data_IF_873648289963
#
_entry.id   IF_873648289963
#
_cell.length_a   1.000
_cell.length_b   1.000
_cell.length_c   1.000
_cell.angle_alpha   90.00
_cell.angle_beta   90.00
_cell.angle_gamma   90.00
#
_symmetry.space_group_name_H-M   'P 1'
#
loop_
_entity.id
_entity.type
_entity.pdbx_description
1 polymer ?
#
# COMPACT_ATOMS: atom_id res chain seq x y z
N UNK A 1 -7.70 48.39 -26.42
CA UNK A 1 -7.31 47.25 -26.36
C UNK A 1 -8.18 46.11 -26.16
N UNK A 2 -8.01 45.42 -27.75
CA UNK A 2 -8.87 44.90 -28.29
C UNK A 2 -8.18 43.11 -27.59
N UNK A 3 -8.64 42.30 -26.58
CA UNK A 3 -8.51 41.32 -26.22
C UNK A 3 -8.88 40.12 -27.53
N UNK A 4 -7.72 39.39 -28.05
CA UNK A 4 -8.35 38.72 -29.24
C UNK A 4 -8.52 37.30 -27.60
N UNK A 5 -10.14 36.93 -28.27
CA UNK A 5 -9.79 35.77 -27.57
C UNK A 5 -9.68 34.70 -28.85
N UNK A 6 -8.79 33.87 -28.50
CA UNK A 6 -8.61 32.34 -29.55
C UNK A 6 -9.44 32.14 -28.90
N UNK A 7 -10.71 31.59 -29.25
CA UNK A 7 -11.44 30.21 -29.33
C UNK A 7 -10.88 29.01 -29.95
N UNK A 8 -10.09 28.38 -29.09
CA UNK A 8 -9.50 26.91 -29.72
C UNK A 8 -10.40 26.49 -30.51
N UNK A 9 -10.30 26.44 -31.30
CA UNK A 9 -11.62 25.51 -32.59
C UNK A 9 -10.62 24.27 -32.45
N UNK A 10 -10.96 23.22 -31.31
CA UNK A 10 -10.90 21.71 -30.94
C UNK A 10 -11.52 21.17 -32.17
N UNK A 11 -10.45 20.81 -33.02
CA UNK A 11 -10.85 19.81 -34.54
C UNK A 11 -11.57 18.08 -33.77
N UNK A 12 -12.12 17.96 -34.88
CA UNK A 12 -12.66 16.85 -34.32
C UNK A 12 -12.54 15.83 -35.78
N UNK A 13 -12.33 14.32 -35.65
CA UNK A 13 -12.40 13.60 -36.45
C UNK A 13 -13.55 12.50 -36.06
N UNK A 14 -14.68 12.36 -37.35
CA UNK A 14 -15.49 11.00 -37.19
C UNK A 14 -15.44 10.17 -36.87
N UNK A 15 -15.46 9.09 -36.16
CA UNK A 15 -15.47 7.60 -35.68
C UNK A 15 -16.19 6.69 -35.58
N UNK A 16 -16.73 5.58 -35.75
CA UNK A 16 -17.70 4.58 -35.89
C UNK A 16 -18.03 3.74 -34.97
N UNK A 17 -18.11 3.58 -34.15
CA UNK A 17 -18.79 2.02 -33.32
C UNK A 17 -20.14 1.15 -33.87
N UNK A 18 -20.31 0.03 -32.97
CA UNK A 18 -21.37 -0.76 -33.55
C UNK A 18 -22.77 0.46 -33.31
N UNK A 19 -22.98 1.44 -32.48
CA UNK A 19 -24.05 2.50 -31.83
C UNK A 19 -23.86 3.62 -32.74
N UNK A 20 -23.23 3.84 -33.40
CA UNK A 20 -22.98 4.75 -34.71
C UNK A 20 -21.84 5.70 -34.69
N UNK A 21 -22.09 7.04 -35.43
CA UNK A 21 -20.76 7.87 -35.43
C UNK A 21 -20.68 8.71 -33.61
N UNK A 22 -19.42 8.95 -34.06
CA UNK A 22 -19.31 10.06 -32.74
C UNK A 22 -17.74 10.39 -33.37
N UNK A 23 -17.78 11.97 -32.75
CA UNK A 23 -16.77 13.19 -32.58
C UNK A 23 -15.79 12.26 -32.01
N UNK A 24 -14.59 12.19 -32.28
CA UNK A 24 -13.27 11.86 -31.47
C UNK A 24 -12.15 13.34 -31.67
N UNK A 25 -11.81 14.39 -30.58
CA UNK A 25 -11.35 15.33 -30.95
C UNK A 25 -9.83 14.41 -31.92
N UNK A 26 -8.90 15.64 -32.94
CA UNK A 26 -8.13 14.75 -33.82
C UNK A 26 -7.15 14.44 -33.17
N UNK A 27 -6.27 15.30 -32.01
CA UNK A 27 -4.89 14.92 -31.46
C UNK A 27 -5.19 13.53 -30.69
N UNK A 28 -6.41 13.27 -30.08
CA UNK A 28 -6.79 12.11 -29.12
C UNK A 28 -6.14 11.02 -29.84
N UNK A 29 -5.46 9.97 -29.50
CA UNK A 29 -5.18 8.43 -29.54
C UNK A 29 -6.59 7.92 -29.41
N UNK A 30 -7.53 7.73 -28.36
CA UNK A 30 -8.68 7.39 -28.32
C UNK A 30 -9.60 7.43 -29.15
N UNK A 31 -10.63 6.37 -29.52
CA UNK A 31 -11.37 6.22 -30.25
C UNK A 31 -12.59 6.93 -29.78
N UNK A 32 -14.01 6.00 -30.72
CA UNK A 32 -15.21 6.20 -30.63
C UNK A 32 -16.12 5.50 -28.81
N UNK A 33 -15.00 4.63 -28.84
CA UNK A 33 -15.93 3.94 -27.40
C UNK A 33 -15.64 5.05 -26.05
N UNK A 34 -14.33 5.03 -25.94
CA UNK A 34 -13.61 6.07 -24.94
C UNK A 34 -14.37 7.41 -25.18
N UNK A 35 -14.63 7.76 -26.27
CA UNK A 35 -15.28 9.50 -26.43
C UNK A 35 -17.00 9.21 -26.01
N UNK A 36 -17.30 8.00 -25.95
CA UNK A 36 -18.74 7.69 -25.24
C UNK A 36 -18.30 7.41 -24.33
N UNK A 37 -17.69 7.49 -23.45
CA UNK A 37 -17.36 6.78 -22.22
C UNK A 37 -17.01 8.39 -21.39
N UNK A 38 -16.53 8.95 -21.81
CA UNK A 38 -16.13 10.43 -21.29
C UNK A 38 -17.56 11.46 -21.52
N UNK A 39 -18.24 11.06 -22.31
CA UNK A 39 -19.19 11.93 -22.26
C UNK A 39 -20.49 11.16 -20.88
N UNK A 40 -20.78 10.06 -21.46
CA UNK A 40 -21.69 9.34 -20.25
C UNK A 40 -21.67 9.54 -19.08
N UNK A 41 -19.93 9.42 -18.51
CA UNK A 41 -19.55 9.04 -17.28
C UNK A 41 -18.94 10.24 -16.61
N UNK A 42 -19.15 11.37 -16.25
CA UNK A 42 -19.10 12.94 -15.72
C UNK A 42 -19.52 12.42 -13.84
N UNK A 43 -18.81 11.25 -13.53
CA UNK A 43 -18.86 11.13 -12.04
C UNK A 43 -17.54 11.58 -11.76
N UNK A 44 -17.09 12.56 -10.62
CA UNK A 44 -15.99 12.38 -9.72
C UNK A 44 -14.99 13.59 -10.59
N UNK A 45 -13.60 12.94 -10.32
CA UNK A 45 -12.41 13.21 -10.68
C UNK A 45 -11.50 12.01 -11.10
N UNK A 46 -11.51 11.11 -10.16
CA UNK A 46 -10.46 9.87 -10.32
C UNK A 46 -10.39 9.03 -11.66
N UNK A 47 -9.16 9.72 -11.85
CA UNK A 47 -9.34 8.06 -13.10
C UNK A 47 -8.72 6.83 -12.67
N UNK A 48 -8.06 6.39 -13.94
CA UNK A 48 -7.38 5.15 -13.60
C UNK A 48 -5.68 5.62 -12.83
N UNK A 49 -5.28 4.94 -11.88
CA UNK A 49 -4.32 4.60 -11.06
C UNK A 49 -2.77 4.68 -12.47
N UNK A 50 -1.99 5.06 -12.83
CA UNK A 50 -1.02 4.41 -13.80
C UNK A 50 -0.28 3.33 -13.65
N UNK A 51 0.29 2.79 -12.45
CA UNK A 51 0.67 1.04 -12.52
C UNK A 51 -0.72 0.28 -13.18
N UNK A 52 -1.67 0.61 -12.99
CA UNK A 52 -3.14 -0.09 -13.78
C UNK A 52 -2.57 0.35 -14.88
N UNK A 53 -2.97 1.48 -16.03
CA UNK A 53 -2.65 1.98 -17.19
C UNK A 53 -1.28 1.00 -17.82
N UNK A 54 -0.26 0.83 -16.86
CA UNK A 54 0.93 -0.06 -17.52
C UNK A 54 0.58 -1.33 -17.62
N UNK A 55 0.18 -1.72 -16.49
CA UNK A 55 -0.47 -3.04 -16.64
C UNK A 55 -1.22 -3.37 -17.84
N UNK A 56 -2.17 -2.82 -18.06
CA UNK A 56 -2.92 -2.92 -19.17
C UNK A 56 -2.27 -3.27 -20.47
N UNK A 57 -1.42 -2.59 -20.77
CA UNK A 57 -0.38 -2.34 -21.69
C UNK A 57 0.51 -3.48 -21.66
N UNK A 58 0.93 -3.84 -20.74
CA UNK A 58 1.50 -5.45 -20.50
C UNK A 58 0.63 -6.68 -20.67
N UNK A 59 -0.40 -6.64 -20.15
CA UNK A 59 -1.17 -7.94 -20.90
C UNK A 59 -1.80 -7.14 -22.38
N UNK A 60 -2.09 -6.23 -22.81
CA UNK A 60 -1.78 -6.41 -24.05
C UNK A 60 -0.52 -6.67 -24.99
N UNK A 61 0.60 -6.63 -24.64
CA UNK A 61 2.06 -6.61 -25.28
C UNK A 61 2.31 -8.54 -24.84
N UNK A 62 1.75 -9.03 -23.79
CA UNK A 62 2.42 -10.52 -23.68
C UNK A 62 0.89 -10.64 -24.33
N UNK A 63 -0.28 -10.49 -24.55
CA UNK A 63 -1.18 -11.52 -25.43
C UNK A 63 -0.94 -11.43 -26.57
N UNK A 64 -0.50 -9.96 -27.51
CA UNK A 64 0.55 -9.82 -28.88
C UNK A 64 1.54 -11.43 -29.42
N UNK A 65 2.45 -11.00 -28.15
CA UNK A 65 3.22 -11.92 -28.67
C UNK A 65 3.00 -13.60 -28.26
N UNK A 66 2.27 -13.59 -27.32
CA UNK A 66 1.74 -15.55 -27.87
C UNK A 66 0.81 -15.62 -28.40
N UNK A 67 -0.36 -14.66 -28.91
CA UNK A 67 -0.80 -14.78 -30.15
C UNK A 67 -0.09 -14.74 -30.98
N UNK A 68 0.93 -14.19 -31.34
CA UNK A 68 1.78 -14.10 -32.65
C UNK A 68 2.51 -15.72 -32.43
N UNK A 69 3.30 -16.22 -31.27
CA UNK A 69 3.50 -17.82 -31.39
C UNK A 69 2.81 -18.68 -31.74
N UNK A 70 1.44 -18.41 -31.13
CA UNK A 70 0.21 -19.74 -31.31
C UNK A 70 -0.20 -19.28 -33.08
N UNK A 71 0.22 -18.46 -33.74
CA UNK A 71 0.01 -18.14 -35.00
C UNK A 71 -1.62 -17.86 -35.62
N UNK A 72 -1.83 -16.93 -34.04
CA UNK A 72 -3.39 -16.57 -34.51
C UNK A 72 -3.14 -14.72 -34.72
N UNK A 73 -2.06 -14.25 -34.60
CA UNK A 73 -1.65 -12.72 -35.57
C UNK A 73 -0.52 -13.19 -35.96
N UNK A 74 -0.01 -12.11 -37.01
CA UNK A 74 1.22 -12.48 -38.01
C UNK A 74 2.61 -11.67 -37.00
N UNK A 75 3.31 -11.69 -37.07
CA UNK A 75 4.63 -11.09 -36.55
C UNK A 75 4.61 -9.85 -37.09
N UNK A 76 4.45 -9.13 -38.44
CA UNK A 76 4.38 -7.56 -38.11
C UNK A 76 2.95 -6.90 -37.25
N UNK A 77 2.42 -7.50 -37.07
CA UNK A 77 1.15 -7.46 -35.95
C UNK A 77 1.27 -7.32 -35.03
N UNK A 78 2.18 -7.83 -34.91
CA UNK A 78 2.72 -8.31 -33.29
C UNK A 78 3.62 -7.24 -32.83
N UNK A 79 5.02 -6.74 -33.89
CA UNK A 79 5.85 -5.76 -33.29
C UNK A 79 5.06 -4.46 -33.25
N UNK A 80 4.20 -4.01 -34.23
CA UNK A 80 3.62 -2.70 -33.90
C UNK A 80 2.78 -2.54 -32.90
N UNK A 81 2.10 -3.62 -32.13
CA UNK A 81 1.33 -3.79 -30.96
C UNK A 81 2.31 -3.40 -29.77
N UNK A 82 3.21 -4.60 -29.89
CA UNK A 82 4.60 -4.16 -29.19
C UNK A 82 4.88 -2.52 -28.81
N UNK A 83 5.30 -2.40 -29.65
CA UNK A 83 5.92 -1.28 -30.12
C UNK A 83 5.42 0.17 -28.94
N UNK A 84 3.78 0.08 -29.51
CA UNK A 84 2.94 1.00 -28.96
C UNK A 84 2.80 0.76 -27.92
N UNK A 85 2.50 -0.58 -27.05
CA UNK A 85 2.46 -0.96 -25.91
C UNK A 85 3.56 -0.44 -24.85
N UNK A 86 5.00 -0.78 -25.45
CA UNK A 86 6.01 0.00 -24.97
C UNK A 86 6.22 1.55 -24.52
N UNK A 87 5.66 2.22 -25.45
CA UNK A 87 6.00 3.83 -25.28
C UNK A 87 4.96 4.17 -24.14
N UNK A 88 3.32 3.17 -24.02
CA UNK A 88 2.33 3.65 -22.78
C UNK A 88 2.97 2.48 -21.18
N UNK A 89 3.82 1.74 -21.49
CA UNK A 89 4.68 1.16 -20.61
C UNK A 89 5.72 2.05 -20.27
N UNK A 90 6.35 2.85 -21.04
CA UNK A 90 7.71 3.89 -20.50
C UNK A 90 6.88 5.31 -20.55
N UNK A 91 5.51 5.45 -19.90
CA UNK A 91 5.06 7.18 -19.81
C UNK A 91 5.02 7.60 -20.92
N UNK A 92 4.70 7.13 -22.29
CA UNK A 92 4.33 7.90 -23.03
C UNK A 92 2.99 7.88 -23.25
N UNK A 93 1.90 8.81 -23.83
CA UNK A 93 0.75 9.12 -24.48
C UNK A 93 0.14 8.94 -22.95
N UNK A 94 -0.26 9.52 -21.78
CA UNK A 94 -0.29 9.21 -20.10
C UNK A 94 -1.66 10.40 -20.07
N UNK A 95 -1.94 10.90 -20.63
CA UNK A 95 -2.95 11.86 -21.09
C UNK A 95 -3.88 11.36 -22.21
N UNK A 96 -3.35 10.27 -22.67
CA UNK A 96 -4.56 9.61 -24.05
C UNK A 96 -6.00 8.31 -22.59
N UNK A 97 -5.44 8.71 -21.64
CA UNK A 97 -6.09 7.37 -20.45
C UNK A 97 -6.98 8.71 -19.65
N UNK A 98 -8.16 9.11 -20.22
CA UNK A 98 -8.49 10.08 -19.72
C UNK A 98 -10.01 9.36 -18.89
N UNK A 99 -10.73 8.37 -18.96
CA UNK A 99 -11.54 7.70 -18.01
C UNK A 99 -11.51 7.79 -16.81
N UNK A 100 -12.64 8.05 -16.16
CA UNK A 100 -12.92 7.92 -14.80
C UNK A 100 -13.14 6.76 -14.18
N UNK A 101 -12.91 6.44 -12.75
CA UNK A 101 -12.94 4.83 -12.14
C UNK A 101 -14.43 4.66 -11.88
N UNK A 102 -15.28 5.70 -12.15
CA UNK A 102 -16.92 5.58 -11.58
C UNK A 102 -17.89 5.17 -13.10
N UNK A 103 -17.32 4.07 -13.81
CA UNK A 103 -17.23 3.61 -15.66
C UNK A 103 -17.80 2.44 -15.15
N UNK A 104 -18.59 1.58 -16.32
CA UNK A 104 -19.09 0.04 -16.45
C UNK A 104 -18.10 -0.76 -15.08
N UNK A 105 -18.79 -1.14 -14.49
CA UNK A 105 -18.26 -2.18 -13.23
C UNK A 105 -16.69 -3.48 -13.72
N UNK A 106 -17.18 -3.61 -14.81
CA UNK A 106 -15.97 -4.58 -15.82
C UNK A 106 -15.17 -3.82 -16.10
N UNK A 107 -14.63 -2.43 -16.12
CA UNK A 107 -13.30 -2.05 -16.56
C UNK A 107 -13.53 -1.96 -18.26
N UNK A 108 -14.76 -2.17 -19.35
CA UNK A 108 -14.97 -2.31 -20.25
C UNK A 108 -14.34 -1.24 -21.61
N UNK A 109 -14.66 -0.03 -20.94
CA UNK A 109 -14.45 0.92 -21.45
C UNK A 109 -13.31 1.78 -21.35
N UNK A 110 -12.26 1.38 -20.30
CA UNK A 110 -10.98 1.36 -20.08
C UNK A 110 -10.35 0.49 -20.72
N UNK A 111 -10.53 -0.99 -20.67
CA UNK A 111 -10.40 -2.05 -21.52
C UNK A 111 -10.12 -1.59 -23.53
N UNK A 112 -11.28 -1.14 -23.69
CA UNK A 112 -11.52 -0.37 -25.16
C UNK A 112 -11.03 0.90 -25.10
N UNK A 113 -10.25 1.45 -24.06
CA UNK A 113 -9.47 2.61 -24.57
C UNK A 113 -7.70 2.39 -24.78
N UNK A 114 -7.55 1.39 -23.94
CA UNK A 114 -5.98 0.57 -23.91
C UNK A 114 -6.28 0.12 -25.74
N UNK A 115 -7.23 -0.72 -26.18
CA UNK A 115 -7.29 -1.03 -27.15
C UNK A 115 -7.11 0.10 -28.55
N UNK A 116 -8.08 1.03 -28.45
CA UNK A 116 -8.33 2.57 -29.27
C UNK A 116 -6.54 2.91 -29.32
N UNK A 117 -6.04 2.83 -28.17
CA UNK A 117 -4.95 3.64 -28.27
C UNK A 117 -3.58 2.92 -28.67
N UNK A 118 -3.22 1.60 -28.17
CA UNK A 118 -2.59 1.17 -29.34
C UNK A 118 -2.72 0.89 -30.94
N UNK A 119 -4.16 0.87 -31.06
CA UNK A 119 -4.32 0.71 -32.53
C UNK A 119 -4.08 1.95 -33.56
N UNK A 120 -4.32 3.14 -32.84
CA UNK A 120 -4.25 3.82 -33.40
C UNK A 120 -2.58 4.21 -33.34
N UNK A 121 -1.85 4.39 -32.33
CA UNK A 121 -0.55 4.59 -32.09
C UNK A 121 0.02 3.45 -33.21
N UNK A 122 -0.48 1.98 -33.17
CA UNK A 122 0.23 1.36 -34.37
C UNK A 122 0.25 1.68 -35.69
N UNK A 123 -1.00 1.84 -35.98
CA UNK A 123 -1.28 2.33 -37.02
C UNK A 123 -0.17 3.89 -37.84
N UNK A 124 -0.29 4.85 -36.41
CA UNK A 124 0.39 5.69 -37.36
C UNK A 124 1.81 5.74 -37.35
N UNK A 125 2.24 4.77 -36.82
CA UNK A 125 4.00 4.20 -36.56
C UNK A 125 3.98 3.98 -38.43
N UNK A 126 3.26 3.08 -39.25
CA UNK A 126 3.47 2.59 -40.61
C UNK A 126 2.14 3.78 -41.14
N UNK A 127 2.47 4.98 -41.18
CA UNK A 127 2.21 6.66 -41.64
C UNK A 127 0.53 5.80 -41.99
N UNK A 128 -0.10 5.53 -41.18
CA UNK A 128 -2.14 5.86 -41.32
C UNK A 128 -2.56 6.55 -40.83
N UNK A 129 -3.68 7.22 -41.18
CA UNK A 129 -3.96 7.76 -39.90
C UNK A 129 -4.71 7.21 -38.87
N UNK A 130 -5.29 7.68 -37.70
CA UNK A 130 -6.00 7.58 -36.81
C UNK A 130 -7.31 7.28 -36.98
N UNK A 131 -8.31 6.74 -36.46
CA UNK A 131 -9.52 6.26 -36.46
C UNK A 131 -9.41 4.70 -37.90
N UNK A 132 -8.78 4.62 -38.94
CA UNK A 132 -8.74 3.81 -39.81
C UNK A 132 -8.72 2.32 -39.22
N UNK A 133 -7.83 2.18 -38.24
CA UNK A 133 -7.95 0.86 -37.86
C UNK A 133 -7.29 -0.67 -38.34
N UNK A 134 -6.35 0.10 -39.69
CA UNK A 134 -5.50 -0.60 -40.77
C UNK A 134 -4.43 -0.18 -40.46
N UNK A 135 -3.01 -1.14 -40.24
CA UNK A 135 -3.39 -2.98 -40.48
C UNK A 135 -3.94 -3.12 -39.10
N UNK A 136 -3.47 -2.29 -37.51
CA UNK A 136 -4.08 -2.95 -36.58
C UNK A 136 -5.51 -2.75 -36.68
N UNK A 137 -6.54 -3.60 -35.84
CA UNK A 137 -7.90 -3.42 -34.94
C UNK A 137 -7.93 -3.43 -33.34
N UNK A 138 -8.56 -2.30 -32.87
CA UNK A 138 -8.36 -2.17 -31.92
C UNK A 138 -9.33 -3.88 -30.90
N UNK A 139 -10.24 -4.50 -31.77
CA UNK A 139 -11.10 -5.59 -31.45
C UNK A 139 -10.41 -6.90 -31.45
N UNK A 140 -9.86 -7.05 -33.25
CA UNK A 140 -9.53 -8.02 -33.66
C UNK A 140 -8.16 -8.37 -33.45
N UNK A 141 -7.43 -7.60 -33.83
CA UNK A 141 -5.53 -7.83 -33.48
C UNK A 141 -5.41 -7.54 -31.70
N UNK A 142 -5.29 -6.16 -31.51
CA UNK A 142 -5.07 -5.85 -29.61
C UNK A 142 -6.17 -6.84 -28.63
N UNK A 143 -7.44 -6.60 -28.86
CA UNK A 143 -7.90 -7.74 -27.68
C UNK A 143 -7.78 -8.79 -28.33
N UNK A 144 -7.21 -9.76 -28.92
CA UNK A 144 -7.28 -11.37 -29.92
C UNK A 144 -7.09 -11.85 -28.57
N UNK A 145 -8.34 -12.96 -28.64
CA UNK A 145 -8.42 -14.24 -27.50
C UNK A 145 -8.38 -13.56 -26.16
N UNK A 146 -8.82 -12.23 -25.81
CA UNK A 146 -9.66 -11.60 -24.86
C UNK A 146 -10.75 -11.27 -24.84
N UNK A 147 -11.19 -11.67 -23.66
CA UNK A 147 -12.78 -10.44 -22.76
C UNK A 147 -12.14 -9.56 -21.82
N UNK A 148 -12.98 -7.78 -21.56
CA UNK A 148 -12.55 -7.50 -20.59
C UNK A 148 -12.56 -8.51 -19.17
N UNK A 149 -13.40 -8.92 -19.15
CA UNK A 149 -13.78 -9.60 -18.09
C UNK A 149 -13.02 -10.80 -17.31
N UNK A 150 -11.85 -11.43 -18.23
CA UNK A 150 -10.64 -11.63 -17.68
C UNK A 150 -9.73 -11.04 -17.82
N UNK A 151 -9.34 -9.59 -18.92
CA UNK A 151 -8.26 -9.16 -19.20
C UNK A 151 -7.91 -7.88 -18.09
N UNK A 152 -8.89 -7.10 -17.67
CA UNK A 152 -8.94 -6.40 -16.73
C UNK A 152 -8.40 -6.67 -15.40
N UNK A 153 -9.51 -8.07 -14.85
CA UNK A 153 -8.83 -8.36 -13.42
C UNK A 153 -7.58 -8.87 -13.54
N UNK A 154 -7.05 -9.20 -14.24
CA UNK A 154 -5.27 -9.72 -14.95
C UNK A 154 -4.58 -8.18 -14.86
N UNK A 155 -5.19 -7.48 -15.10
CA UNK A 155 -4.17 -5.94 -15.34
C UNK A 155 -4.18 -5.80 -13.85
N UNK A 156 -5.04 -5.46 -13.13
CA UNK A 156 -5.25 -4.94 -11.62
C UNK A 156 -4.26 -6.23 -10.78
N UNK A 157 -4.21 -7.58 -10.60
CA UNK A 157 -3.06 -8.14 -10.07
C UNK A 157 -2.09 -7.92 -10.84
N UNK A 158 -1.80 -7.70 -11.80
CA UNK A 158 -0.41 -7.83 -12.55
C UNK A 158 0.24 -6.61 -11.65
N UNK A 159 -0.83 -5.26 -11.73
CA UNK A 159 -0.69 -3.85 -10.94
C UNK A 159 0.02 -4.33 -9.64
N UNK A 160 -1.20 -4.77 -9.17
CA UNK A 160 -1.22 -4.63 -7.52
C UNK A 160 0.59 -5.77 -7.36
N UNK A 161 0.63 -6.83 -7.34
CA UNK A 161 1.84 -7.99 -7.16
C UNK A 161 3.13 -6.92 -7.37
N UNK A 162 3.33 -6.47 -8.88
CA UNK A 162 4.48 -5.25 -9.37
C UNK A 162 4.54 -4.22 -8.05
N UNK A 163 3.86 -3.85 -7.62
CA UNK A 163 3.70 -2.63 -6.70
C UNK A 163 4.15 -2.91 -5.02
N UNK A 164 3.74 -4.40 -4.95
CA UNK A 164 4.02 -5.17 -3.70
C UNK A 164 5.40 -5.63 -3.56
N UNK A 165 5.24 -6.07 -5.06
CA UNK A 165 7.05 -6.76 -4.78
C UNK A 165 8.36 -5.39 -4.85
N UNK A 166 7.63 -4.26 -5.81
CA UNK A 166 8.68 -3.50 -5.97
C UNK A 166 8.87 -2.13 -5.50
N UNK A 167 7.83 -1.91 -5.13
CA UNK A 167 7.61 -0.95 -4.49
C UNK A 167 7.92 -1.11 -2.44
N UNK A 168 6.00 -1.82 -2.09
CA UNK A 168 5.72 -1.83 -0.81
C UNK A 168 7.03 -2.83 0.41
N UNK A 169 7.16 -3.97 -0.36
CA UNK A 169 8.18 -4.94 0.60
C UNK A 169 9.75 -4.16 0.44
N UNK A 170 10.10 -3.62 -0.62
CA UNK A 170 11.63 -3.01 -0.37
C UNK A 170 11.32 -1.65 0.93
N UNK A 171 10.32 -0.83 1.18
CA UNK A 171 9.96 0.14 1.92
C UNK A 171 9.58 -0.36 2.97
N UNK A 172 9.27 -1.56 3.54
CA UNK A 172 8.66 -2.15 4.87
C UNK A 172 10.25 -2.74 4.81
N UNK A 173 10.46 -3.18 4.40
CA UNK A 173 11.87 -3.80 4.96
C UNK A 173 12.83 -2.87 5.39
N UNK A 174 13.24 -1.75 4.40
CA UNK A 174 13.96 -0.33 4.90
C UNK A 174 13.27 -0.23 6.39
N UNK A 175 12.48 0.65 6.64
CA UNK A 175 11.75 0.72 7.76
C UNK A 175 12.12 -0.42 8.75
N UNK A 176 12.04 -1.50 8.77
CA UNK A 176 11.96 -2.87 9.59
C UNK A 176 13.71 -2.69 10.20
N UNK A 177 14.65 -2.63 9.41
CA UNK A 177 15.81 -2.60 9.40
C UNK A 177 16.83 -1.34 10.10
N UNK A 178 15.85 -0.42 9.81
CA UNK A 178 15.99 0.70 10.71
C UNK A 178 15.93 0.88 11.84
N UNK A 179 14.64 0.32 12.17
CA UNK A 179 14.08 -0.12 13.92
C UNK A 179 14.70 -1.49 14.41
N UNK A 180 15.50 -2.26 13.36
CA UNK A 180 16.24 -2.84 14.24
C UNK A 180 17.65 -2.71 14.56
N UNK A 181 18.07 -2.08 13.58
CA UNK A 181 19.24 -1.12 14.26
C UNK A 181 19.34 -0.52 16.00
N UNK A 182 17.73 0.34 15.91
CA UNK A 182 17.83 1.11 16.68
C UNK A 182 17.41 0.28 18.40
N UNK A 183 16.58 -0.83 18.47
CA UNK A 183 16.58 -1.77 18.65
C UNK A 183 17.84 -2.90 19.67
N UNK A 184 18.90 -3.07 18.55
CA UNK A 184 20.19 -2.65 19.14
C UNK A 184 20.86 -1.88 19.47
N UNK A 185 20.90 -0.85 18.97
CA UNK A 185 21.44 0.11 19.99
C UNK A 185 21.06 0.79 21.38
N UNK A 186 19.71 0.47 21.78
CA UNK A 186 18.76 0.82 22.62
C UNK A 186 18.84 -0.48 23.61
N UNK A 187 19.45 -1.11 23.55
CA UNK A 187 19.42 -2.90 23.86
C UNK A 187 19.76 -2.73 25.49
N UNK A 188 20.17 -1.94 25.81
CA UNK A 188 21.06 -1.47 27.11
C UNK A 188 20.35 -0.47 28.18
N UNK A 189 19.35 0.32 27.58
CA UNK A 189 18.88 1.59 28.23
C UNK A 189 17.69 1.08 28.96
N UNK A 190 17.45 0.88 29.69
CA UNK A 190 15.91 0.35 31.07
C UNK A 190 15.35 1.80 31.18
N UNK A 191 13.83 1.47 31.05
CA UNK A 191 12.81 2.13 30.83
C UNK A 191 11.86 1.63 31.85
N UNK A 192 10.87 2.75 32.39
CA UNK A 192 9.37 2.32 32.73
C UNK A 192 9.17 1.96 31.50
N UNK A 193 7.97 0.32 30.97
CA UNK A 193 6.98 0.11 30.40
C UNK A 193 5.72 0.72 30.89
N UNK A 194 4.91 1.08 29.91
CA UNK A 194 3.36 1.70 30.09
C UNK A 194 2.31 0.63 29.79
N UNK A 195 1.60 0.11 30.69
CA UNK A 195 0.28 -0.33 29.98
C UNK A 195 -1.11 0.63 30.37
N UNK A 196 -2.22 0.41 29.63
CA UNK A 196 -3.01 1.61 29.58
C UNK A 196 -2.63 2.99 30.00
N UNK A 197 -1.37 3.65 29.51
CA UNK A 197 -1.05 4.61 29.68
C UNK A 197 -0.27 5.01 30.91
N UNK A 198 -0.49 3.87 32.20
CA UNK A 198 -0.38 4.33 33.51
C UNK A 198 1.79 3.48 33.81
N UNK A 199 2.08 3.51 34.22
CA UNK A 199 3.29 3.61 34.72
C UNK A 199 3.55 1.89 35.43
N UNK A 200 4.51 1.11 33.91
CA UNK A 200 4.55 -0.53 34.65
C UNK A 200 5.72 -0.56 35.14
N UNK A 201 6.24 -2.13 35.06
CA UNK A 201 7.43 -2.76 35.30
C UNK A 201 8.42 -2.49 34.66
N UNK A 202 9.81 -2.13 34.44
CA UNK A 202 10.77 -2.07 33.98
C UNK A 202 11.16 -3.29 32.67
N UNK A 203 11.64 -2.17 31.32
CA UNK A 203 11.99 -3.17 29.65
C UNK A 203 12.80 -2.23 29.81
N UNK A 204 13.92 -3.09 28.55
CA UNK A 204 14.44 -1.86 27.81
C UNK A 204 13.90 -1.74 26.56
N UNK A 205 14.26 0.05 26.56
CA UNK A 205 13.74 0.79 24.74
C UNK A 205 14.57 -0.29 23.63
N UNK A 206 15.31 -1.11 23.80
CA UNK A 206 15.59 -1.79 22.91
C UNK A 206 14.77 -3.20 22.67
N UNK A 207 14.13 -3.57 23.88
CA UNK A 207 12.74 -4.32 23.80
C UNK A 207 11.70 -4.05 23.24
N UNK A 208 11.16 -2.28 23.70
CA UNK A 208 10.16 -1.80 23.31
C UNK A 208 10.25 -1.67 21.60
N UNK A 209 11.09 -1.17 20.94
CA UNK A 209 11.26 -1.05 19.56
C UNK A 209 11.45 -2.64 18.79
N UNK A 210 11.97 -4.06 19.81
CA UNK A 210 11.96 -4.75 18.70
C UNK A 210 10.83 -5.47 18.60
N UNK A 211 9.35 -4.84 19.48
CA UNK A 211 8.24 -5.36 19.26
C UNK A 211 7.65 -4.58 17.49
N UNK A 212 8.33 -3.31 17.32
CA UNK A 212 8.12 -2.93 16.12
C UNK A 212 8.84 -3.95 15.08
N UNK A 213 9.81 -3.90 15.14
CA UNK A 213 10.61 -4.90 14.60
C UNK A 213 9.73 -6.26 13.89
N UNK A 214 9.21 -6.69 15.20
CA UNK A 214 8.58 -8.29 14.86
C UNK A 214 7.28 -8.15 14.36
N UNK A 215 6.33 -6.40 14.57
CA UNK A 215 5.28 -6.95 13.67
C UNK A 215 5.33 -6.06 11.84
N UNK A 216 6.79 -5.82 11.53
CA UNK A 216 6.71 -5.31 10.22
C UNK A 216 7.57 -6.63 9.49
N UNK A 217 8.24 -7.94 10.77
CA UNK A 217 8.41 -9.25 9.64
C UNK A 217 7.58 -9.97 9.41
N UNK A 218 6.33 -9.99 10.69
CA UNK A 218 4.88 -10.91 10.51
C UNK A 218 4.26 -9.79 8.76
N UNK A 219 4.21 -8.34 8.89
CA UNK A 219 3.61 -8.09 7.67
C UNK A 219 3.98 -8.62 6.29
N UNK A 220 5.82 -8.19 6.70
CA UNK A 220 6.23 -8.76 5.29
C UNK A 220 5.91 -10.80 5.09
N UNK A 221 5.43 -11.19 5.90
CA UNK A 221 5.19 -12.63 5.99
C UNK A 221 3.52 -12.69 5.32
N UNK A 222 2.53 -11.92 5.73
CA UNK A 222 1.34 -11.52 5.50
C UNK A 222 1.49 -10.96 4.04
N UNK A 223 2.43 -10.04 3.71
CA UNK A 223 2.16 -9.15 1.79
C UNK A 223 2.56 -11.03 0.84
N UNK A 224 3.51 -11.58 1.59
CA UNK A 224 4.15 -12.69 0.56
C UNK A 224 2.73 -13.95 0.21
N UNK A 225 2.51 -14.40 1.56
CA UNK A 225 1.06 -15.13 1.30
C UNK A 225 -0.02 -14.24 0.69
N UNK A 226 -0.16 -13.11 0.62
CA UNK A 226 -1.28 -12.22 -0.26
C UNK A 226 -0.82 -12.51 -1.75
N UNK A 227 0.61 -12.14 -1.89
CA UNK A 227 0.88 -12.00 -3.18
C UNK A 227 0.47 -13.56 -4.13
N UNK A 228 0.28 -14.91 -3.37
CA UNK A 228 0.23 -16.01 -4.42
C UNK A 228 -0.94 -16.20 -4.76
N UNK A 229 -2.15 -15.44 -3.94
CA UNK A 229 -3.48 -15.24 -4.62
C UNK A 229 -3.34 -14.53 -6.17
N UNK A 230 -2.74 -13.07 -5.95
CA UNK A 230 -2.42 -12.40 -6.68
C UNK A 230 -1.31 -12.81 -7.75
N UNK A 231 -0.94 -13.92 -8.17
CA UNK A 231 -0.09 -14.73 -9.13
C UNK A 231 -1.00 -15.84 -9.68
N UNK A 232 -2.17 -15.62 -9.50
CA UNK A 232 -3.24 -16.41 -10.63
C UNK A 232 -4.09 -15.40 -11.43
N UNK A 233 -3.60 -15.79 -12.72
CA UNK A 233 -4.32 -14.80 -13.76
C UNK A 233 -5.53 -15.43 -13.96
N UNK A 234 -6.56 -14.55 -14.34
CA UNK A 234 -8.14 -14.59 -14.79
C UNK A 234 -8.05 -15.19 -16.58
N UNK A 235 -6.85 -14.36 -17.04
CA UNK A 235 -6.69 -14.33 -18.40
C UNK A 235 -6.73 -15.68 -19.14
N UNK A 236 -7.23 -15.57 -20.43
CA UNK A 236 -7.39 -16.83 -21.05
C UNK A 236 -9.04 -17.39 -20.22
N UNK A 237 -9.53 -17.02 -19.78
CA UNK A 237 -11.19 -17.78 -19.72
C UNK A 237 -11.97 -16.79 -20.38
N UNK A 238 -11.68 -15.76 -21.13
CA UNK A 238 -12.14 -14.80 -21.63
C UNK A 238 -13.58 -14.57 -21.30
N UNK A 239 -15.10 -14.46 -21.72
CA UNK A 239 -16.12 -13.98 -21.52
C UNK A 239 -16.34 -14.99 -19.90
N UNK A 240 -16.32 -15.64 -20.10
CA UNK A 240 -17.29 -16.40 -18.49
C UNK A 240 -16.71 -17.61 -17.94
N UNK A 241 -15.09 -18.06 -18.25
CA UNK A 241 -14.35 -18.77 -18.11
C UNK A 241 -14.21 -20.15 -18.86
N UNK A 242 -14.80 -19.98 -19.90
CA UNK A 242 -15.02 -21.43 -20.95
C UNK A 242 -13.62 -21.08 -21.59
N UNK A 243 -12.59 -19.89 -22.00
CA UNK A 243 -11.66 -19.47 -22.83
C UNK A 243 -12.39 -20.25 -24.51
N UNK A 244 -13.70 -19.53 -24.90
CA UNK A 244 -14.36 -19.45 -26.02
C UNK A 244 -13.21 -18.84 -26.88
N UNK A 245 -13.44 -19.13 -27.93
CA UNK A 245 -12.40 -18.76 -28.94
C UNK A 245 -10.38 -18.09 -28.60
N UNK A 246 -10.39 -18.57 -27.76
CA UNK A 246 -8.55 -18.42 -27.36
C UNK A 246 -8.38 -20.10 -27.88
N UNK A 247 -7.18 -20.26 -28.29
CA UNK A 247 -6.27 -21.26 -28.47
C UNK A 247 -6.09 -22.11 -27.20
N UNK A 248 -6.05 -23.70 -26.68
CA UNK A 248 -6.16 -24.13 -26.04
C UNK A 248 -4.88 -23.89 -25.00
N UNK A 249 -3.88 -23.61 -26.01
CA UNK A 249 -2.50 -23.42 -24.88
C UNK A 249 -2.18 -21.73 -24.20
N UNK A 250 -3.24 -21.10 -24.99
CA UNK A 250 -3.41 -19.41 -24.70
C UNK A 250 -2.83 -19.01 -22.95
N UNK A 251 -3.80 -19.88 -22.55
CA UNK A 251 -3.88 -19.37 -21.05
C UNK A 251 -2.86 -19.63 -19.97
N UNK A 252 -2.24 -20.52 -20.12
CA UNK A 252 -0.60 -20.97 -20.15
C UNK A 252 0.81 -20.10 -20.36
N UNK A 253 0.29 -19.87 -22.17
CA UNK A 253 1.41 -19.30 -22.51
C UNK A 253 1.89 -17.80 -22.17
N UNK A 254 0.58 -16.83 -21.79
CA UNK A 254 0.59 -15.59 -22.20
C UNK A 254 1.26 -15.56 -20.18
N UNK A 255 0.28 -16.49 -18.75
CA UNK A 255 1.19 -16.10 -18.12
C UNK A 255 2.37 -16.20 -17.76
N UNK A 256 2.67 -16.98 -18.42
CA UNK A 256 4.15 -17.55 -18.90
C UNK A 256 5.46 -15.99 -19.08
N UNK A 257 4.61 -15.50 -20.17
CA UNK A 257 4.77 -14.31 -21.05
C UNK A 257 4.58 -13.25 -20.33
N UNK A 258 3.86 -12.65 -19.43
CA UNK A 258 3.79 -11.75 -18.32
C UNK A 258 4.75 -11.95 -17.42
N UNK A 259 4.86 -13.45 -16.56
CA UNK A 259 6.19 -13.55 -15.73
C UNK A 259 7.59 -13.44 -16.09
N UNK A 260 7.92 -13.67 -17.46
CA UNK A 260 8.98 -13.32 -18.22
C UNK A 260 9.29 -11.79 -18.33
N UNK A 261 8.28 -10.62 -18.76
CA UNK A 261 8.26 -9.58 -19.01
C UNK A 261 8.46 -8.89 -17.36
N UNK A 262 7.74 -9.39 -16.91
CA UNK A 262 7.52 -8.32 -15.36
C UNK A 262 8.54 -9.13 -14.09
N UNK A 263 8.95 -10.25 -14.43
CA UNK A 263 10.17 -10.29 -13.53
C UNK A 263 9.21 -11.56 -12.00
N UNK A 264 7.86 -11.08 -12.61
CA UNK A 264 6.45 -11.74 -11.06
C UNK A 264 6.70 -13.26 -11.03
N UNK A 265 6.53 -13.98 -10.51
CA UNK A 265 5.66 -15.62 -11.29
C UNK A 265 4.47 -15.28 -11.51
N UNK A 266 4.02 -15.09 -12.39
CA UNK A 266 2.61 -15.16 -12.72
C UNK A 266 2.21 -16.58 -13.16
N UNK A 267 1.13 -16.94 -13.07
CA UNK A 267 0.24 -18.74 -13.38
C UNK A 267 -0.62 -18.15 -14.16
N UNK A 268 -1.24 -18.84 -14.95
CA UNK A 268 -2.65 -19.38 -15.11
C UNK A 268 -3.23 -19.87 -13.77
N UNK A 269 -4.35 -19.28 -13.93
CA UNK A 269 -5.20 -19.82 -12.58
C UNK A 269 -6.02 -20.90 -12.89
N UNK A 270 -5.83 -21.72 -11.92
CA UNK A 270 -6.38 -23.23 -11.77
C UNK A 270 -7.71 -23.33 -12.69
N UNK A 271 -8.95 -22.51 -11.81
CA UNK A 271 -10.23 -22.27 -11.68
C UNK A 271 -10.24 -20.74 -12.44
N UNK A 272 -10.82 -20.72 -13.71
CA UNK A 272 -11.07 -19.50 -14.90
C UNK A 272 -12.43 -19.03 -14.02
N UNK A 273 -13.20 -19.96 -13.68
CA UNK A 273 -14.67 -19.97 -13.23
C UNK A 273 -14.54 -18.73 -12.05
N UNK A 274 -14.06 -18.89 -11.32
CA UNK A 274 -13.74 -18.35 -9.94
C UNK A 274 -13.01 -16.86 -9.86
N UNK A 275 -11.79 -16.97 -10.87
CA UNK A 275 -10.92 -15.98 -11.38
C UNK A 275 -11.45 -14.89 -11.73
N UNK A 276 -12.60 -15.53 -12.77
CA UNK A 276 -13.18 -13.61 -13.08
C UNK A 276 -14.51 -13.98 -12.29
N UNK A 277 -15.39 -14.57 -11.71
CA UNK A 277 -16.50 -14.12 -11.12
C UNK A 277 -16.13 -13.87 -9.64
N UNK A 278 -14.80 -13.72 -8.48
CA UNK A 278 -14.66 -13.50 -7.79
C UNK A 278 -13.19 -12.59 -7.72
N UNK A 279 -13.42 -11.97 -6.42
CA UNK A 279 -12.22 -11.21 -6.40
C UNK A 279 -11.25 -10.79 -4.83
N UNK A 280 -11.80 -12.44 -4.85
CA UNK A 280 -11.14 -12.79 -3.29
C UNK A 280 -9.79 -12.79 -3.16
N UNK A 281 -8.90 -12.71 -4.04
CA UNK A 281 -6.88 -12.46 -4.15
C UNK A 281 -6.95 -10.95 -3.80
N UNK A 282 -7.67 -10.13 -4.27
CA UNK A 282 -7.88 -8.60 -3.95
C UNK A 282 -8.61 -8.33 -2.74
N UNK A 283 -9.17 -9.00 -2.21
CA UNK A 283 -9.94 -9.09 -1.30
C UNK A 283 -8.68 -9.27 -0.03
N UNK A 284 -8.39 -10.29 0.05
CA UNK A 284 -7.59 -10.43 1.07
C UNK A 284 -5.92 -10.10 0.93
N UNK A 285 -5.69 -9.24 -0.26
CA UNK A 285 -4.58 -8.85 -0.44
C UNK A 285 -4.69 -7.36 0.49
N UNK A 286 -6.03 -6.65 0.15
CA UNK A 286 -6.32 -5.35 0.97
C UNK A 286 -6.01 -5.70 2.62
N UNK A 287 -6.87 -7.33 3.28
CA UNK A 287 -6.36 -7.49 4.72
C UNK A 287 -5.27 -7.77 5.20
N UNK A 288 -4.28 -8.26 4.18
CA UNK A 288 -3.03 -7.88 4.89
C UNK A 288 -2.15 -6.16 4.74
N UNK A 289 -3.07 -5.70 3.63
CA UNK A 289 -2.34 -4.18 3.77
C UNK A 289 -3.43 -3.45 4.77
N UNK A 290 -3.85 -3.63 5.22
CA UNK A 290 -5.02 -3.18 6.61
C UNK A 290 -4.41 -3.62 7.70
N UNK A 291 -3.66 -4.59 8.08
CA UNK A 291 -3.11 -5.10 9.02
C UNK A 291 -1.52 -4.49 9.32
N UNK A 292 -1.32 -4.38 8.01
CA UNK A 292 0.27 -3.74 7.95
C UNK A 292 -0.08 -2.31 8.94
N UNK A 293 -0.99 -1.16 8.03
CA UNK A 293 -1.45 -0.27 8.06
C UNK A 293 -1.63 -0.39 9.88
N UNK A 294 -2.27 -1.37 10.61
CA UNK A 294 -2.68 -1.20 11.87
C UNK A 294 -1.05 -1.60 12.80
N UNK A 295 -0.11 -2.24 12.16
CA UNK A 295 1.03 -1.95 12.99
C UNK A 295 1.66 -0.69 12.46
N UNK A 296 1.59 0.05 11.46
CA UNK A 296 2.13 1.26 11.27
C UNK A 296 1.98 2.27 11.98
N UNK A 297 0.18 2.18 12.57
CA UNK A 297 -0.27 3.17 13.61
C UNK A 297 0.07 3.07 14.60
N UNK A 298 0.27 1.93 15.17
CA UNK A 298 0.87 1.95 16.62
C UNK A 298 2.11 1.99 17.02
N UNK A 299 2.90 1.62 15.84
CA UNK A 299 4.47 2.70 15.74
C UNK A 299 4.65 3.83 16.12
N UNK A 300 3.66 4.81 14.93
CA UNK A 300 3.59 5.99 14.53
C UNK A 300 3.49 6.72 15.82
N UNK A 301 1.58 6.21 16.83
CA UNK A 301 1.69 6.25 17.60
C UNK A 301 2.61 6.41 19.13
N UNK A 302 3.02 5.46 19.20
CA UNK A 302 4.37 5.38 20.31
C UNK A 302 5.23 6.23 20.25
N UNK A 303 6.32 6.53 18.92
CA UNK A 303 7.00 7.07 18.41
C UNK A 303 6.58 8.88 19.07
N UNK A 304 5.61 8.89 18.84
CA UNK A 304 5.09 10.42 18.87
C UNK A 304 4.70 10.83 20.17
N UNK A 305 3.61 9.75 20.93
CA UNK A 305 3.70 9.76 22.61
C UNK A 305 5.23 9.46 23.29
N UNK A 306 6.11 8.75 22.98
CA UNK A 306 7.45 9.31 23.81
C UNK A 306 8.35 10.48 23.18
N UNK A 307 7.67 10.89 22.41
CA UNK A 307 8.61 12.13 22.02
C UNK A 307 7.93 13.69 22.54
N UNK A 308 6.98 13.39 22.65
CA UNK A 308 5.54 14.51 23.70
C UNK A 308 6.66 15.33 24.24
N UNK A 309 6.31 16.76 23.79
CA UNK A 309 6.84 17.72 24.78
C UNK A 309 7.17 18.67 24.33
N UNK A 310 8.90 18.81 24.61
CA UNK A 310 9.67 18.24 25.31
C UNK A 310 9.46 17.99 26.78
N UNK A 311 9.12 19.27 27.22
CA UNK A 311 9.30 19.38 28.63
C UNK A 311 7.89 19.10 29.76
N UNK A 312 6.82 19.56 28.89
CA UNK A 312 5.61 19.23 29.68
C UNK A 312 4.92 17.79 28.92
N UNK A 313 5.14 16.87 28.27
CA UNK A 313 5.20 15.65 27.78
C UNK A 313 6.15 14.57 28.56
N UNK A 314 6.20 13.40 28.00
CA UNK A 314 7.13 12.10 28.21
C UNK A 314 8.02 12.34 27.76
N UNK A 315 8.81 12.93 26.63
CA UNK A 315 10.32 13.24 26.41
C UNK A 315 10.97 12.61 27.02
N UNK A 316 10.61 11.47 26.04
CA UNK A 316 11.46 10.16 26.67
C UNK A 316 12.73 10.02 24.95
N UNK A 317 12.03 10.36 23.77
CA UNK A 317 12.43 10.56 22.42
C UNK A 317 13.03 11.90 21.68
N UNK A 318 13.63 11.71 21.22
CA UNK A 318 14.19 13.00 20.49
C UNK A 318 14.15 12.51 19.22
N UNK A 319 13.06 13.20 18.49
CA UNK A 319 12.50 13.39 16.60
C UNK A 319 13.10 13.89 16.16
N UNK A 320 13.44 14.03 14.64
CA UNK A 320 13.89 14.61 13.23
C UNK A 320 13.12 16.14 13.38
N UNK A 321 13.91 17.20 13.59
CA UNK A 321 12.92 18.73 13.24
C UNK A 321 12.89 18.83 11.55
N UNK A 322 11.83 18.14 11.28
CA UNK A 322 11.62 18.14 9.47
C UNK A 322 10.94 19.94 9.12
N UNK A 323 10.26 20.59 9.70
CA UNK A 323 9.44 22.31 9.41
C UNK A 323 9.32 22.63 10.73
N UNK A 324 9.35 24.06 10.47
CA UNK A 324 8.68 25.07 11.41
C UNK A 324 7.05 24.38 12.03
N UNK A 325 7.17 23.80 13.54
CA UNK A 325 5.68 23.27 13.54
C UNK A 325 4.40 24.43 13.93
N UNK A 326 5.00 25.84 14.00
CA UNK A 326 3.83 26.57 14.66
C UNK A 326 3.93 28.03 13.51
N UNK A 327 3.08 28.67 13.07
CA UNK A 327 2.93 29.77 12.88
C UNK A 327 2.94 31.12 14.02
N UNK A 328 2.97 30.93 14.84
CA UNK A 328 2.79 31.59 16.13
C UNK A 328 3.71 31.27 17.83
N UNK A 329 3.77 29.86 17.29
CA UNK A 329 4.86 29.82 18.37
C UNK A 329 6.25 29.49 18.09
N UNK A 330 7.43 30.27 18.10
CA UNK A 330 8.56 29.59 17.83
C UNK A 330 9.11 28.60 18.70
N UNK A 331 9.85 27.95 17.49
CA UNK A 331 10.57 26.72 18.18
C UNK A 331 9.96 25.39 18.37
N UNK A 332 8.75 25.58 17.80
CA UNK A 332 7.72 24.10 18.18
C UNK A 332 7.97 23.59 17.19
N UNK A 333 7.99 21.96 17.46
CA UNK A 333 8.23 21.24 16.75
C UNK A 333 6.99 19.76 16.95
N UNK A 334 6.23 19.78 15.71
CA UNK A 334 5.30 18.56 15.73
C UNK A 334 5.73 17.19 15.12
N UNK A 335 5.25 15.95 15.84
CA UNK A 335 5.56 15.05 15.05
C UNK A 335 4.96 14.49 14.05
N UNK A 336 5.46 15.43 12.73
CA UNK A 336 4.84 15.59 11.23
C UNK A 336 4.66 14.06 10.53
N UNK A 337 5.60 13.62 11.00
CA UNK A 337 5.83 11.99 10.11
C UNK A 337 4.80 10.95 10.32
N UNK A 338 4.68 11.41 11.77
CA UNK A 338 3.52 10.24 12.76
C UNK A 338 1.86 10.89 12.40
N UNK A 339 2.41 12.41 12.23
CA UNK A 339 0.47 12.67 11.67
C UNK A 339 0.31 12.19 10.30
N UNK A 340 1.26 12.22 9.76
CA UNK A 340 1.03 11.57 8.09
C UNK A 340 0.83 10.15 7.79
N UNK A 341 1.49 9.41 8.73
CA UNK A 341 1.30 7.53 8.86
C UNK A 341 0.20 8.03 9.46
N UNK A 342 -0.42 8.62 10.39
CA UNK A 342 -2.15 7.66 10.45
C UNK A 342 -3.07 8.93 10.06
N UNK A 343 -2.69 9.47 9.16
CA UNK A 343 -3.46 9.89 8.07
C UNK A 343 -4.08 8.79 7.22
N UNK A 344 -2.77 8.46 6.78
CA UNK A 344 -2.63 6.99 5.74
C UNK A 344 -3.13 6.05 5.99
N UNK A 345 -3.00 5.29 7.36
CA UNK A 345 -3.67 4.18 7.97
C UNK A 345 -5.25 4.67 7.86
N UNK A 346 -5.73 5.65 7.99
CA UNK A 346 -7.47 6.17 8.09
C UNK A 346 -7.66 5.80 6.64
N UNK A 347 -6.67 6.38 5.65
CA UNK A 347 -7.46 6.44 4.28
C UNK A 347 -7.49 4.68 4.01
N UNK A 348 -6.14 4.10 3.93
CA UNK A 348 -5.97 2.51 3.78
C UNK A 348 -7.18 1.66 4.84
N UNK A 349 -7.70 1.90 5.89
CA UNK A 349 -8.51 1.60 6.43
C UNK A 349 -10.23 1.36 5.27
N UNK A 350 -10.58 2.72 5.49
CA UNK A 350 -11.35 3.63 4.54
C UNK A 350 -11.70 2.43 2.82
N UNK A 351 -10.33 2.64 2.35
CA UNK A 351 -10.09 1.47 1.17
C UNK A 351 -10.45 -0.01 1.37
N UNK A 352 -10.28 -0.45 2.75
CA UNK A 352 -10.58 -2.36 2.40
C UNK A 352 -12.01 -1.93 3.02
N UNK A 353 -12.71 -1.18 3.25
CA UNK A 353 -13.47 -1.20 3.92
C UNK A 353 -14.64 -1.25 2.00
N UNK A 354 -14.10 -0.27 1.39
CA UNK A 354 -14.39 -0.72 -0.35
C UNK A 354 -14.15 -1.67 -0.76
N UNK A 355 -12.90 -1.93 -0.51
CA UNK A 355 -12.63 -3.69 -1.31
C UNK A 355 -13.56 -4.45 -0.88
N UNK A 356 -14.26 -4.59 0.34
CA UNK A 356 -14.31 -5.60 0.70
C UNK A 356 -15.68 -6.13 0.06
N UNK A 357 -16.74 -4.32 0.45
CA UNK A 357 -17.84 -4.05 -0.29
C UNK A 357 -17.99 -4.49 -1.64
N UNK A 358 -17.13 -4.15 -2.28
CA UNK A 358 -16.75 -4.08 -3.76
C UNK A 358 -16.89 -5.94 -3.88
N UNK A 359 -15.70 -6.38 -3.82
CA UNK A 359 -15.53 -7.96 -3.68
C UNK A 359 -16.56 -8.77 -3.25
N UNK A 360 -17.40 -8.78 -1.96
CA UNK A 360 -19.06 -9.35 -2.30
C UNK A 360 -19.93 -8.79 -2.50
N UNK A 361 -19.79 -7.97 -3.53
CA UNK A 361 -21.07 -7.74 -4.73
C UNK A 361 -21.05 -8.70 -6.07
N UNK A 362 -20.03 -9.67 -6.24
CA UNK A 362 -20.19 -10.36 -7.30
C UNK A 362 -21.59 -11.05 -7.49
N UNK A 363 -21.94 -10.83 -9.19
CA UNK A 363 -23.48 -11.86 -9.59
C UNK A 363 -22.92 -12.52 -10.73
N UNK A 364 -22.95 -14.02 -10.72
CA UNK A 364 -22.92 -15.01 -11.14
C UNK A 364 -21.37 -14.69 -11.92
N UNK A 365 -21.08 -14.11 -13.20
CA UNK A 365 -20.07 -13.99 -14.08
C UNK A 365 -19.92 -12.83 -14.81
N UNK A 366 -19.14 -11.31 -14.34
CA UNK A 366 -18.11 -11.21 -13.68
C UNK A 366 -18.52 -10.16 -12.51
N UNK A 367 -17.72 -10.17 -11.54
CA UNK A 367 -17.67 -9.19 -10.62
C UNK A 367 -17.48 -7.86 -11.47
N UNK A 368 -18.49 -6.72 -11.17
CA UNK A 368 -18.74 -5.74 -12.05
C UNK A 368 -18.53 -4.22 -11.11
N UNK A 369 -17.64 -4.56 -9.84
CA UNK A 369 -16.76 -3.33 -9.35
C UNK A 369 -15.32 -3.20 -9.15
N UNK A 370 -14.88 -3.95 -10.45
CA UNK A 370 -13.34 -3.97 -10.72
C UNK A 370 -12.56 -3.05 -10.41
N UNK A 371 -13.18 -1.48 -11.51
CA UNK A 371 -12.77 -0.52 -11.36
C UNK A 371 -11.92 0.24 -9.68
N UNK A 372 -13.17 0.08 -8.93
CA UNK A 372 -13.13 0.82 -7.74
C UNK A 372 -12.57 0.24 -7.15
N UNK A 373 -12.12 -1.38 -7.12
CA UNK A 373 -11.50 -2.57 -6.41
C UNK A 373 -10.02 -1.77 -6.62
N UNK A 374 -9.24 -1.96 -8.17
CA UNK A 374 -7.99 -1.84 -8.71
C UNK A 374 -7.64 -0.51 -8.31
N UNK A 375 -8.82 0.64 -8.08
CA UNK A 375 -7.71 2.02 -7.89
C UNK A 375 -7.77 2.03 -6.16
N UNK A 376 -8.62 1.66 -5.21
CA UNK A 376 -8.52 1.86 -4.10
C UNK A 376 -7.28 0.56 -3.73
N UNK A 377 -6.86 -1.00 -4.25
CA UNK A 377 -5.97 -1.73 -3.89
C UNK A 377 -4.85 -0.70 -3.61
N UNK A 378 -4.33 -0.09 -5.11
CA UNK A 378 -3.19 0.04 -5.77
C UNK A 378 -2.75 1.56 -5.05
N UNK A 379 -3.97 2.39 -5.11
CA UNK A 379 -3.70 3.75 -3.61
C UNK A 379 -3.25 2.69 -2.16
N UNK A 380 -4.06 2.31 -1.76
CA UNK A 380 -3.60 1.48 -0.59
C UNK A 380 -2.31 0.96 -0.36
N UNK A 381 -1.56 0.43 -1.57
CA UNK A 381 0.04 -0.13 -1.42
C UNK A 381 0.83 0.92 -1.65
N UNK A 382 0.14 1.82 -2.34
CA UNK A 382 0.84 3.06 -2.73
C UNK A 382 1.47 4.02 -1.68
N UNK A 383 0.54 4.23 -1.19
CA UNK A 383 0.65 5.26 0.65
C UNK A 383 1.25 4.39 1.05
N UNK A 384 1.43 3.05 1.87
CA UNK A 384 1.54 2.72 2.91
C UNK A 384 3.19 2.10 2.30
N UNK A 385 3.53 2.43 1.06
CA UNK A 385 4.82 2.49 0.40
C UNK A 385 5.98 4.05 0.74
N UNK A 386 4.88 4.85 0.44
CA UNK A 386 5.68 6.39 0.41
C UNK A 386 6.09 6.77 1.95
N UNK A 387 4.32 5.91 2.57
CA UNK A 387 4.67 6.72 4.05
C UNK A 387 5.52 5.77 5.01
N UNK A 388 5.86 4.34 4.59
CA UNK A 388 6.90 3.70 5.33
C UNK A 388 8.17 4.59 4.87
N UNK A 389 8.82 4.97 3.83
CA UNK A 389 9.90 5.35 3.05
C UNK A 389 10.08 6.59 3.98
N UNK A 390 9.16 7.69 3.76
CA UNK A 390 8.99 9.15 4.46
C UNK A 390 9.16 9.15 5.96
N UNK A 391 8.34 8.01 6.30
CA UNK A 391 8.98 7.95 8.56
C UNK A 391 10.45 7.29 8.52
N UNK A 392 10.60 6.57 7.71
CA UNK A 392 12.23 5.99 7.64
C UNK A 392 12.96 6.74 7.88
N UNK A 393 13.17 7.59 6.39
CA UNK A 393 14.27 8.82 6.21
C UNK A 393 14.17 10.15 7.28
N UNK A 394 12.67 10.78 8.02
CA UNK A 394 12.38 11.96 8.28
C UNK A 394 11.88 11.79 10.05
N UNK A 395 11.96 9.75 10.40
CA UNK A 395 11.96 10.18 11.58
C UNK A 395 12.89 8.82 12.36
N UNK A 396 12.10 7.68 11.58
CA UNK A 396 12.95 6.39 12.36
C UNK A 396 14.59 6.99 12.69
N UNK A 397 15.14 7.01 10.96
CA UNK A 397 16.84 6.92 11.04
C UNK A 397 17.25 8.15 12.20
N UNK A 398 16.90 9.31 12.67
CA UNK A 398 17.16 10.47 13.62
C UNK A 398 16.69 10.53 15.19
N UNK A 399 15.44 8.82 15.12
CA UNK A 399 15.12 8.87 17.12
C UNK A 399 16.12 8.44 17.52
N UNK A 400 16.42 9.53 18.93
CA UNK A 400 17.32 9.44 20.29
C UNK A 400 16.96 9.32 21.05
N UNK A 401 17.59 8.39 21.83
CA UNK A 401 17.03 8.61 23.65
C UNK A 401 17.21 10.24 24.42
N UNK A 402 16.33 10.21 25.33
CA UNK A 402 16.68 11.31 26.04
C UNK A 402 16.52 10.64 27.54
N UNK A 403 18.03 10.28 27.82
CA UNK A 403 18.41 9.01 28.73
C UNK A 403 18.08 9.82 30.08
N UNK A 404 18.12 11.32 30.20
CA UNK A 404 18.09 11.68 31.93
C UNK A 404 16.63 11.63 31.98
N UNK A 405 15.75 12.07 30.94
CA UNK A 405 14.32 11.63 31.31
C UNK A 405 14.13 10.63 31.60
N UNK A 406 14.45 9.53 30.95
CA UNK A 406 14.28 7.99 31.11
C UNK A 406 14.70 7.58 32.37
N UNK A 407 15.60 8.24 32.81
CA UNK A 407 16.51 7.74 34.52
C UNK A 407 15.32 8.56 35.21
N UNK A 408 15.01 9.64 34.72
CA UNK A 408 14.02 9.97 35.86
C UNK A 408 12.65 9.45 35.75
N UNK A 409 11.90 9.19 35.07
CA UNK A 409 10.68 8.66 35.41
C UNK A 409 10.83 6.63 35.76
N UNK A 410 11.98 6.33 35.04
CA UNK A 410 12.36 5.39 36.00
C UNK A 410 12.80 5.15 37.60
N UNK A 411 13.21 5.57 37.91
CA UNK A 411 13.74 5.96 39.31
C UNK A 411 12.62 6.93 40.20
N UNK A 412 11.50 6.93 39.74
CA UNK A 412 10.48 8.21 40.43
C UNK A 412 9.14 6.26 39.90
N UNK A 413 8.97 5.68 39.50
CA UNK A 413 8.16 4.95 39.48
C UNK A 413 7.96 4.27 40.55
N UNK A 414 6.53 3.50 40.69
CA UNK A 414 6.22 3.23 42.09
C UNK A 414 6.26 1.61 41.78
N UNK A 415 6.11 1.12 40.40
CA UNK A 415 6.19 -0.17 40.12
C UNK A 415 7.25 -0.85 40.52
N UNK A 416 8.61 0.03 40.48
CA UNK A 416 9.97 -0.27 41.03
C UNK A 416 9.36 -1.52 42.03
N UNK A 417 8.71 -1.26 43.20
CA UNK A 417 8.03 -2.17 43.99
C UNK A 417 7.57 -3.41 43.96
N UNK A 418 7.56 -3.60 42.83
CA UNK A 418 7.15 -4.94 42.53
C UNK A 418 8.11 -5.81 42.54
N UNK A 419 9.68 -5.71 42.53
CA UNK A 419 11.20 -6.32 42.79
C UNK A 419 11.18 -6.90 44.21
N UNK A 420 10.60 -6.57 45.26
CA UNK A 420 10.02 -6.42 46.78
C UNK A 420 9.29 -7.66 46.72
N UNK A 421 7.95 -7.61 45.74
CA UNK A 421 7.17 -9.11 46.38
C UNK A 421 7.53 -10.08 46.63
N UNK A 422 8.92 -10.77 46.12
CA UNK A 422 9.41 -11.89 46.59
C UNK A 422 10.19 -12.03 48.24
N UNK A 423 10.26 -10.57 48.63
CA UNK A 423 10.95 -10.39 50.25
C UNK A 423 10.29 -9.70 50.92
N UNK A 424 9.11 -9.00 50.56
CA UNK A 424 8.54 -8.86 51.77
C UNK A 424 7.09 -9.08 51.69
N UNK A 425 6.54 -9.26 50.25
CA UNK A 425 5.03 -10.41 50.42
C UNK A 425 4.48 -9.09 49.94
N UNK A 426 3.16 -9.46 49.37
CA UNK A 426 2.26 -8.52 47.89
C UNK A 426 2.01 -7.34 48.85
N UNK A 427 1.29 -7.92 49.66
CA UNK A 427 0.44 -6.96 50.52
C UNK A 427 1.12 -5.64 51.24
N UNK A 428 2.42 -6.57 51.39
CA UNK A 428 3.59 -5.08 52.42
C UNK A 428 4.02 -4.04 51.00
N UNK A 429 4.47 -5.00 49.79
CA UNK A 429 4.90 -4.31 48.33
C UNK A 429 3.99 -3.29 48.44
N UNK A 430 2.65 -3.13 48.03
CA UNK A 430 1.51 -2.73 48.17
C UNK A 430 1.27 -1.36 48.83
N UNK A 431 1.48 -1.70 50.26
CA UNK A 431 1.43 -0.67 51.75
C UNK A 431 2.61 -0.21 51.25
N UNK A 432 3.89 -0.29 50.72
CA UNK A 432 4.99 0.70 50.43
C UNK A 432 4.19 1.75 49.20
N UNK A 433 4.01 1.02 48.38
CA UNK A 433 3.87 1.56 46.79
C UNK A 433 2.65 2.98 47.18
N UNK A 434 1.63 2.17 48.07
CA UNK A 434 0.16 3.27 48.15
C UNK A 434 0.76 4.43 49.41
N UNK A 435 1.59 4.02 50.57
CA UNK A 435 1.80 5.33 51.19
C UNK A 435 3.40 6.06 50.44
N UNK A 436 3.73 5.57 49.56
CA UNK A 436 5.26 6.54 48.97
C UNK A 436 4.36 7.40 48.27
N UNK A 437 3.33 6.87 47.33
CA UNK A 437 2.12 7.60 46.56
C UNK A 437 1.14 9.07 47.60
N UNK A 438 1.15 8.72 48.55
CA UNK A 438 0.14 9.40 49.66
C UNK A 438 1.20 10.08 49.96
N UNK A 439 2.05 10.41 50.33
CA UNK A 439 2.64 11.05 51.40
C UNK A 439 3.88 11.57 50.25
N UNK A 440 4.21 11.23 49.25
CA UNK A 440 5.32 12.02 48.20
C UNK A 440 6.46 11.65 48.54
N UNK A 441 7.00 10.29 48.92
CA UNK A 441 8.52 9.91 49.56
C UNK A 441 8.40 8.91 48.48
N UNK A 442 9.58 8.60 48.21
CA UNK A 442 10.17 7.48 47.42
C UNK A 442 10.17 5.96 48.13
N UNK A 443 10.17 4.68 47.73
CA UNK A 443 10.02 3.35 47.52
C UNK A 443 10.85 3.40 48.89
N UNK A 444 12.31 3.27 48.79
CA UNK A 444 12.82 3.52 49.77
C UNK A 444 12.86 4.33 51.02
N UNK A 445 12.38 5.10 51.14
CA UNK A 445 11.60 5.95 52.38
C UNK A 445 10.64 5.15 53.11
N UNK A 446 9.42 4.85 52.63
CA UNK A 446 9.02 4.15 53.18
C UNK A 446 8.75 2.77 53.68
N UNK A 447 9.71 2.31 52.60
CA UNK A 447 9.74 0.88 53.30
C UNK A 447 10.92 0.65 54.59
N UNK A 448 11.70 1.83 54.79
CA UNK A 448 12.67 1.45 55.56
C UNK A 448 11.60 1.89 56.81
N UNK A 449 11.09 3.29 56.62
CA UNK A 449 9.74 3.91 57.54
C UNK A 449 8.71 2.88 58.37
N UNK A 450 8.71 2.20 57.41
CA UNK A 450 7.88 0.57 58.39
C UNK A 450 8.18 -0.28 58.52
N UNK A 451 9.73 -0.35 58.59
CA UNK A 451 10.33 -1.86 59.18
C UNK A 451 10.78 -2.44 58.30
N UNK A 452 10.28 -2.93 56.97
CA UNK A 452 9.96 -3.91 56.40
C UNK A 452 11.06 -3.97 55.88
N UNK A 453 12.08 -3.42 55.56
CA UNK A 453 13.76 -3.91 55.06
C UNK A 453 14.78 -2.91 55.47
N UNK A 454 16.21 -2.91 55.01
CA UNK A 454 16.93 -1.91 55.30
C UNK A 454 16.96 -1.29 53.96
N UNK A 455 17.99 0.05 54.33
CA UNK A 455 18.06 1.15 52.86
C UNK A 455 19.41 -0.32 52.21
N UNK A 456 20.12 -1.26 52.70
CA UNK A 456 20.87 -1.75 52.30
C UNK A 456 20.39 -3.09 51.32
N UNK A 457 19.07 -3.53 52.17
CA UNK A 457 18.33 -4.66 51.41
C UNK A 457 17.47 -3.91 49.98
N UNK A 458 17.15 -2.71 50.33
CA UNK A 458 16.41 -2.15 48.93
C UNK A 458 17.51 -1.70 47.85
N UNK A 459 18.38 -1.34 48.24
CA UNK A 459 19.52 -1.29 46.86
C UNK A 459 20.01 -2.66 45.92
N UNK A 460 20.11 -3.59 47.38
CA UNK A 460 20.51 -5.02 46.85
C UNK A 460 19.36 -5.84 45.82
N UNK A 461 18.02 -5.58 46.22
CA UNK A 461 16.36 -6.08 45.60
C UNK A 461 16.13 -5.26 44.60
N UNK A 462 16.39 -4.19 44.86
CA UNK A 462 15.14 -3.19 43.70
C UNK A 462 16.49 -2.37 42.73
N UNK A 463 16.75 -3.61 41.73
CA UNK A 463 17.70 -3.45 40.64
C UNK A 463 16.63 -3.34 39.49
N UNK A 464 16.32 -2.36 38.60
CA UNK A 464 15.47 -1.82 37.20
C UNK A 464 16.00 -3.00 35.95
N UNK A 465 17.55 -3.39 36.20
CA UNK A 465 18.02 -4.12 34.97
C UNK A 465 17.77 -5.82 35.29
N UNK A 466 17.33 -6.20 36.71
CA UNK A 466 17.42 -7.39 37.06
C UNK A 466 15.84 -6.92 36.69
N UNK A 467 14.72 -6.72 36.14
CA UNK A 467 13.47 -6.62 35.79
C UNK A 467 13.09 -6.93 34.99
N UNK A 468 14.08 -7.15 33.24
CA UNK A 468 13.54 -6.81 32.00
C UNK A 468 13.80 -7.76 31.32
N UNK A 469 13.86 -9.06 32.21
CA UNK A 469 13.99 -10.86 32.22
C UNK A 469 13.56 -11.59 33.02
N UNK A 470 12.90 -13.20 32.43
CA UNK A 470 12.70 -14.44 33.46
C UNK A 470 14.04 -14.39 34.33
N UNK A 471 13.77 -15.00 35.60
CA UNK A 471 14.71 -15.74 36.60
C UNK A 471 14.41 -16.46 36.85
#
# INVERSE_FOLDING_TARGET
MTTDNQTDTQQFRSEKDTMGAVNVPIDAYWGAQTERSRNNFKIGGETLPQPLIEAMALVKKAAAITNAKLGRISDDKRDLIVQAADEIINGALRDQFPLVVWQTGSGTQSNMNMNEVIANRANELVGQGKGRYQPIHPNDDVNHAQSTNDSFPTAIRVAAARQIVYLLIPAVQKLRDTLASKAEQFAGIVKIGRTHLQDATPLTLGQEFSGYVSQLDHALIRLDAALQGLYELPLGGTAVGTGLNAHPDYAEQVAQTLAALTGVPFVTAPNKFEALAARDAEVFASGALKTLAASLNKIANDVRWLASGPRCGIGELKIPENEPGSSIMPGKVNPTQSEAMTMVVAQVMGNDVTINMAGASGNFEPNVFMPVIGYNLLQSIRLLADTCDSFNDHCAVGIEPVTEKIDYFLHNSLMLVTALNRHVGYENAAKIAKTAYKENKTLKQVAVELGLLTDAQFDEWVKPEAMTSPK
#
